data_IF_598621190113
#
_entry.id   IF_598621190113
#
_cell.length_a   1.000
_cell.length_b   1.000
_cell.length_c   1.000
_cell.angle_alpha   90.00
_cell.angle_beta   90.00
_cell.angle_gamma   90.00
#
_symmetry.space_group_name_H-M   'P 1'
#
loop_
_entity.id
_entity.type
_entity.pdbx_description
1 polymer ?
#
# COMPACT_ATOMS: atom_id res chain seq x y z
N UNK A 1 12.93 8.20 1.04
CA UNK A 1 11.99 8.70 1.80
C UNK A 1 12.02 8.83 3.03
N UNK A 2 12.25 9.98 4.17
CA UNK A 2 12.82 10.17 5.77
C UNK A 2 11.89 9.52 6.26
N UNK A 3 10.55 10.14 5.84
CA UNK A 3 9.10 9.77 6.87
C UNK A 3 8.86 8.16 6.42
N UNK A 4 8.91 7.68 5.74
CA UNK A 4 8.72 6.30 5.72
C UNK A 4 9.58 5.35 6.34
N UNK A 5 10.82 5.60 6.39
CA UNK A 5 12.08 5.00 7.29
C UNK A 5 11.61 5.34 8.57
N UNK A 6 11.36 6.98 8.96
CA UNK A 6 10.64 7.12 10.58
C UNK A 6 9.45 6.60 10.90
N UNK A 7 8.74 6.07 10.14
CA UNK A 7 7.33 5.45 10.23
C UNK A 7 7.55 3.87 10.57
N UNK A 8 8.54 3.49 9.95
CA UNK A 8 8.71 1.94 9.59
C UNK A 8 10.11 1.65 10.63
N UNK A 9 11.20 2.07 11.93
CA UNK A 9 12.36 2.14 12.46
C UNK A 9 13.37 0.47 11.97
N UNK A 10 12.03 -0.81 11.94
CA UNK A 10 12.21 -2.30 11.87
C UNK A 10 12.12 -2.48 10.49
N UNK A 11 12.38 -1.17 9.62
CA UNK A 11 12.12 -2.08 8.15
C UNK A 11 13.35 -2.43 7.41
N UNK A 12 13.44 -3.69 7.42
CA UNK A 12 15.14 -3.95 6.52
C UNK A 12 15.28 -3.11 5.28
N UNK A 13 15.96 -2.59 5.10
CA UNK A 13 16.22 -1.54 3.80
C UNK A 13 17.84 -2.32 3.17
N UNK A 14 17.31 -1.89 1.57
CA UNK A 14 18.13 -2.82 0.82
C UNK A 14 18.64 -1.78 0.01
N UNK A 15 20.06 -1.66 -0.18
CA UNK A 15 20.72 -0.92 -0.96
C UNK A 15 20.73 -1.33 -2.33
N UNK A 16 20.40 -0.90 -3.64
CA UNK A 16 20.40 -1.12 -5.01
C UNK A 16 21.59 0.02 -5.47
N UNK A 17 23.03 -0.70 -6.03
CA UNK A 17 23.50 0.47 -7.01
C UNK A 17 22.96 0.68 -8.25
N UNK A 18 22.11 0.35 -8.87
CA UNK A 18 21.75 0.39 -10.19
C UNK A 18 20.13 -0.41 -10.83
N UNK A 19 20.04 -1.27 -10.01
CA UNK A 19 18.84 -2.08 -10.96
C UNK A 19 17.77 -1.42 -10.69
N UNK A 20 17.17 -1.17 -12.05
CA UNK A 20 15.95 -0.55 -12.41
C UNK A 20 14.71 -1.82 -11.75
N UNK A 21 14.75 -2.90 -11.79
CA UNK A 21 13.66 -3.65 -11.43
C UNK A 21 14.38 -4.54 -9.79
N UNK A 22 13.34 -4.16 -8.61
CA UNK A 22 14.07 -5.04 -7.46
C UNK A 22 14.89 -5.74 -7.00
N UNK A 23 13.80 -6.62 -8.15
CA UNK A 23 13.37 -7.91 -8.00
C UNK A 23 15.03 -8.91 -8.63
N UNK A 24 15.77 -7.64 -9.69
CA UNK A 24 17.03 -8.30 -9.82
C UNK A 24 17.99 -8.17 -9.20
N UNK A 25 17.68 -7.66 -8.00
CA UNK A 25 18.89 -7.54 -6.59
C UNK A 25 18.58 -8.78 -5.64
N UNK A 26 19.17 -9.67 -5.76
CA UNK A 26 20.04 -10.62 -4.62
C UNK A 26 19.62 -10.39 -3.48
N UNK A 27 20.06 -9.43 -2.43
CA UNK A 27 19.52 -9.24 -1.31
C UNK A 27 18.09 -9.00 -1.09
N UNK A 28 17.72 -8.01 -2.15
CA UNK A 28 16.00 -7.57 -1.99
C UNK A 28 15.04 -8.99 -2.21
N UNK A 29 15.63 -9.51 -3.02
CA UNK A 29 15.14 -11.23 -3.01
C UNK A 29 15.04 -11.61 -2.03
N UNK A 30 16.15 -11.81 -1.54
CA UNK A 30 16.52 -13.00 0.01
C UNK A 30 15.48 -12.30 0.95
N UNK A 31 15.87 -11.06 0.79
CA UNK A 31 14.92 -9.94 2.37
C UNK A 31 13.07 -10.41 1.83
N UNK A 32 13.12 -10.64 0.73
CA UNK A 32 11.33 -11.22 0.73
C UNK A 32 10.85 -12.26 1.19
N UNK A 33 11.89 -13.61 0.38
CA UNK A 33 11.37 -14.76 1.05
C UNK A 33 12.18 -15.20 2.27
N UNK A 34 12.99 -14.25 3.08
CA UNK A 34 13.47 -14.79 4.30
C UNK A 34 12.01 -14.51 5.53
N UNK A 35 10.92 -13.45 4.77
CA UNK A 35 9.71 -13.51 5.18
C UNK A 35 8.73 -14.54 5.73
N UNK A 36 9.20 -15.20 4.87
CA UNK A 36 8.13 -16.85 4.45
C UNK A 36 6.68 -16.55 3.95
N UNK A 37 6.52 -14.95 3.97
CA UNK A 37 4.88 -14.41 3.10
C UNK A 37 4.75 -15.03 1.48
N UNK A 38 3.86 -15.23 1.48
CA UNK A 38 2.97 -15.16 0.01
C UNK A 38 2.27 -14.27 -0.39
N UNK A 39 2.23 -13.45 0.55
CA UNK A 39 1.10 -12.27 0.02
C UNK A 39 2.57 -11.05 0.02
N UNK A 40 2.41 -9.87 -1.05
CA UNK A 40 3.04 -9.10 -1.09
C UNK A 40 2.09 -8.07 -1.41
N UNK A 41 2.43 -6.69 -0.61
CA UNK A 41 1.65 -5.72 -0.74
C UNK A 41 2.70 -4.56 -1.08
N UNK A 42 2.68 -4.09 -2.10
CA UNK A 42 4.26 -3.13 -3.18
C UNK A 42 3.17 -2.09 -3.57
N UNK A 43 4.23 -0.89 -3.13
CA UNK A 43 4.14 0.62 -3.70
C UNK A 43 5.76 1.13 -4.21
N UNK A 44 5.89 2.55 -4.60
CA UNK A 44 6.87 2.74 -5.71
C UNK A 44 6.81 3.73 -6.26
N UNK A 45 7.91 4.48 -6.73
CA UNK A 45 8.04 5.41 -7.62
C UNK A 45 9.25 5.40 -8.72
N UNK A 46 8.40 5.16 -9.76
CA UNK A 46 7.54 5.59 -10.51
C UNK A 46 6.29 3.57 -10.94
N UNK A 47 5.17 4.15 -10.92
CA UNK A 47 4.26 3.23 -10.94
C UNK A 47 4.23 2.11 -12.44
N UNK A 48 4.81 2.65 -13.42
CA UNK A 48 5.11 1.80 -14.76
C UNK A 48 6.27 1.47 -14.45
N UNK A 49 7.33 1.70 -13.36
CA UNK A 49 8.36 0.90 -13.41
C UNK A 49 8.81 0.54 -12.27
N UNK A 50 8.60 1.24 -11.04
CA UNK A 50 9.40 0.46 -9.96
C UNK A 50 8.09 -0.19 -9.47
N UNK A 51 6.92 -0.11 -9.30
CA UNK A 51 5.82 -0.79 -9.06
C UNK A 51 5.84 -2.17 -9.71
N UNK A 52 5.33 -2.00 -11.37
CA UNK A 52 5.18 -3.02 -12.23
C UNK A 52 6.34 -3.78 -12.16
N UNK A 53 7.60 -3.24 -12.55
CA UNK A 53 8.25 -4.46 -12.72
C UNK A 53 8.88 -5.53 -11.27
N UNK A 54 8.69 -5.05 -10.31
CA UNK A 54 8.97 -5.79 -9.02
C UNK A 54 7.37 -6.51 -8.90
N UNK A 55 6.63 -6.19 -9.06
CA UNK A 55 5.06 -6.72 -8.95
C UNK A 55 4.95 -8.11 -10.37
N UNK A 56 5.75 -7.51 -11.70
CA UNK A 56 5.21 -8.48 -12.08
C UNK A 56 6.64 -9.82 -12.21
N UNK A 57 7.72 -9.59 -11.99
CA UNK A 57 8.68 -10.51 -10.98
C UNK A 57 8.24 -11.32 -9.97
N UNK A 58 7.67 -10.36 -9.04
CA UNK A 58 6.82 -11.01 -7.88
C UNK A 58 5.83 -12.09 -8.30
N UNK A 59 5.20 -12.12 -8.79
CA UNK A 59 3.80 -12.48 -9.38
C UNK A 59 4.27 -13.83 -10.43
N UNK A 60 5.30 -13.57 -11.10
CA UNK A 60 6.21 -14.67 -11.92
C UNK A 60 6.93 -15.96 -11.01
N UNK A 61 7.26 -15.40 -10.06
CA UNK A 61 7.94 -16.28 -8.69
C UNK A 61 6.82 -16.63 -7.61
N UNK A 62 5.49 -16.51 -8.30
CA UNK A 62 4.61 -17.32 -7.87
C UNK A 62 3.97 -16.31 -6.63
N UNK A 63 4.49 -15.67 -6.13
CA UNK A 63 3.85 -14.79 -5.07
C UNK A 63 2.16 -13.94 -5.38
N UNK A 64 1.27 -13.89 -4.42
CA UNK A 64 0.07 -13.08 -4.89
C UNK A 64 0.53 -11.60 -4.55
N UNK A 65 0.17 -10.69 -5.43
CA UNK A 65 0.70 -9.48 -5.26
C UNK A 65 -0.69 -8.85 -5.69
N UNK A 66 -0.19 -7.38 -4.48
CA UNK A 66 -1.59 -6.66 -4.82
C UNK A 66 -0.29 -4.76 -4.16
N UNK A 67 -0.59 -4.54 -5.70
CA UNK A 67 -0.21 -3.21 -6.10
C UNK A 67 -1.21 -1.77 -5.60
N UNK A 68 -0.41 -0.93 -4.46
CA UNK A 68 -0.97 -0.07 -3.76
C UNK A 68 -0.72 1.47 -4.55
N UNK A 69 -1.60 1.58 -5.78
CA UNK A 69 -2.10 2.49 -6.68
C UNK A 69 -1.56 3.78 -5.62
N UNK A 70 -2.32 4.67 -5.08
CA UNK A 70 -2.29 5.77 -4.29
C UNK A 70 -1.64 5.96 -3.19
N UNK A 71 -0.55 4.90 -2.91
CA UNK A 71 0.93 5.20 -2.35
C UNK A 71 1.84 4.85 -3.00
N UNK A 72 1.52 4.98 -4.79
CA UNK A 72 2.80 4.96 -5.56
C UNK A 72 2.48 6.46 -6.54
N UNK A 73 3.78 6.90 -7.13
CA UNK A 73 3.48 8.10 -8.01
C UNK A 73 3.89 7.68 -9.05
N UNK A 74 3.20 8.81 -10.51
CA UNK A 74 3.06 8.15 -11.98
C UNK A 74 2.97 9.33 -12.54
N UNK A 75 3.59 9.86 -13.86
CA UNK A 75 3.80 11.18 -14.52
C UNK A 75 2.50 11.56 -15.15
N UNK A 76 1.52 10.67 -15.64
CA UNK A 76 0.61 11.14 -16.01
C UNK A 76 -0.35 10.15 -15.55
N UNK A 77 -1.56 10.69 -16.08
CA UNK A 77 -3.15 9.83 -16.09
C UNK A 77 -2.83 8.73 -17.50
N UNK A 78 -2.27 8.93 -18.18
CA UNK A 78 -2.37 7.50 -19.53
C UNK A 78 -1.24 6.46 -19.37
N UNK A 79 0.04 6.93 -18.19
CA UNK A 79 1.24 6.61 -18.30
C UNK A 79 0.64 5.54 -17.01
N UNK A 80 0.03 6.00 -15.81
CA UNK A 80 -0.65 5.78 -14.97
C UNK A 80 -1.69 4.02 -15.37
N UNK A 81 -2.36 4.50 -16.07
CA UNK A 81 -3.54 3.41 -16.92
C UNK A 81 -3.37 2.36 -17.23
N UNK A 82 -1.64 3.24 -18.74
CA UNK A 82 -1.26 1.51 -19.15
C UNK A 82 -0.75 0.27 -18.12
N UNK A 83 0.28 0.84 -17.23
CA UNK A 83 0.24 0.65 -15.93
C UNK A 83 -0.13 -0.76 -15.46
N UNK A 84 -1.32 -0.40 -15.00
CA UNK A 84 -2.29 -0.50 -14.42
C UNK A 84 -2.98 -1.86 -15.26
N UNK A 85 -3.37 -1.80 -16.39
CA UNK A 85 -3.72 -2.49 -17.56
C UNK A 85 -2.61 -3.85 -17.29
N UNK A 86 -1.58 -3.38 -17.22
CA UNK A 86 -0.24 -4.37 -17.78
C UNK A 86 -0.23 -5.00 -16.57
N UNK A 87 -0.48 -5.01 -15.48
CA UNK A 87 -0.19 -5.06 -14.27
C UNK A 87 -1.17 -6.42 -13.66
N UNK A 88 -2.77 -6.60 -14.12
CA UNK A 88 -4.01 -6.99 -14.05
C UNK A 88 -3.93 -7.63 -14.99
N UNK A 89 -3.44 -7.44 -16.13
CA UNK A 89 -3.65 -9.02 -17.43
C UNK A 89 -2.61 -9.76 -16.82
N UNK A 90 -1.31 -9.34 -16.04
CA UNK A 90 -0.36 -10.38 -15.46
C UNK A 90 -1.13 -10.47 -13.82
N UNK A 91 -2.48 -10.76 -13.18
CA UNK A 91 -2.54 -11.09 -12.18
C UNK A 91 -2.54 -10.70 -10.69
N UNK A 92 -2.12 -9.31 -11.18
CA UNK A 92 -1.66 -8.29 -9.95
C UNK A 92 -2.98 -7.41 -9.73
N UNK A 93 -3.02 -7.76 -8.77
CA UNK A 93 -4.53 -6.94 -7.81
C UNK A 93 -4.11 -5.58 -7.49
N UNK A 94 -4.90 -4.36 -8.44
CA UNK A 94 -4.87 -2.86 -7.43
C UNK A 94 -5.46 -2.72 -6.28
N UNK A 95 -5.03 -1.98 -5.27
CA UNK A 95 -5.40 -1.87 -4.37
C UNK A 95 -5.19 -0.37 -3.97
N UNK A 96 -5.93 0.17 -3.07
CA UNK A 96 -5.95 1.42 -2.87
C UNK A 96 -5.39 1.23 -1.23
N UNK A 97 -4.67 2.23 -0.26
CA UNK A 97 -4.09 2.37 0.66
C UNK A 97 -5.21 2.17 2.27
N UNK A 98 -6.73 2.82 1.56
CA UNK A 98 -7.85 2.49 2.53
C UNK A 98 -8.42 1.11 2.44
N UNK A 99 -8.40 0.67 1.37
CA UNK A 99 -8.70 -0.65 1.17
C UNK A 99 -7.95 -2.00 2.32
N UNK A 100 -6.38 -1.86 1.70
CA UNK A 100 -5.56 -2.38 2.27
C UNK A 100 -5.41 -2.21 3.86
N UNK A 101 -6.04 -1.22 4.37
CA UNK A 101 -6.25 -1.06 5.83
C UNK A 101 -7.26 -1.94 6.18
N UNK A 102 -8.59 -1.49 5.52
CA UNK A 102 -9.92 -2.20 5.58
C UNK A 102 -9.61 -3.67 5.90
N UNK A 103 -8.99 -4.49 4.90
CA UNK A 103 -8.71 -6.04 4.66
C UNK A 103 -7.80 -5.96 5.62
N UNK A 104 -6.35 -5.47 6.40
CA UNK A 104 -5.82 -5.75 7.60
C UNK A 104 -6.96 -5.42 8.71
N UNK A 105 -7.52 -4.73 9.14
CA UNK A 105 -8.29 -4.49 10.26
C UNK A 105 -8.87 -5.03 10.38
N UNK A 106 -10.31 -5.44 9.30
CA UNK A 106 -11.02 -6.73 9.10
C UNK A 106 -12.25 -6.43 10.25
N UNK A 107 -11.95 -5.61 11.60
CA UNK A 107 -13.24 -5.51 12.56
C UNK A 107 -12.65 -4.03 13.03
N UNK A 108 -13.75 -3.07 12.79
CA UNK A 108 -13.97 -1.57 13.68
C UNK A 108 -13.35 -1.90 15.11
N UNK A 109 -14.36 -3.03 15.69
CA UNK A 109 -13.61 -3.23 17.53
C UNK A 109 -12.44 -3.72 17.44
N UNK A 110 -11.70 -3.96 16.38
CA UNK A 110 -10.34 -4.79 16.93
C UNK A 110 -9.28 -3.56 17.86
N UNK A 111 -8.19 -4.06 18.46
CA UNK A 111 -7.32 -2.98 19.24
C UNK A 111 -6.67 -2.23 18.58
N UNK A 112 -6.57 -1.86 17.13
CA UNK A 112 -6.38 -1.34 16.10
C UNK A 112 -7.35 -0.43 15.29
N UNK A 113 -8.81 -1.08 15.46
CA UNK A 113 -9.62 -0.20 15.30
C UNK A 113 -9.97 1.69 14.99
N UNK A 114 -9.09 1.80 16.74
CA UNK A 114 -9.04 3.34 17.09
C UNK A 114 -8.24 4.19 16.20
N UNK A 115 -6.82 3.70 15.83
CA UNK A 115 -5.67 4.10 15.32
C UNK A 115 -6.33 4.10 14.07
N UNK A 116 -7.00 2.95 13.28
CA UNK A 116 -6.96 2.89 11.69
C UNK A 116 -8.12 4.15 11.47
N UNK A 117 -9.07 4.49 12.47
CA UNK A 117 -9.82 5.84 12.39
C UNK A 117 -9.25 6.79 12.78
N UNK A 118 -8.68 7.32 13.08
CA UNK A 118 -7.97 8.32 13.45
C UNK A 118 -7.08 8.80 11.56
N UNK A 119 -6.58 7.55 11.61
CA UNK A 119 -5.09 7.43 10.11
C UNK A 119 -6.65 7.96 9.15
N UNK A 120 -7.67 7.41 9.03
CA UNK A 120 -9.02 7.34 7.76
C UNK A 120 -8.71 9.24 7.94
N UNK A 121 -9.70 9.52 9.41
CA UNK A 121 -9.81 10.96 9.27
C UNK A 121 -8.79 12.07 9.26
N UNK A 122 -7.38 11.85 9.24
CA UNK A 122 -6.32 12.42 9.04
C UNK A 122 -5.93 12.49 7.90
N UNK A 123 -6.14 11.52 7.31
CA UNK A 123 -6.13 11.45 5.81
C UNK A 123 -7.10 12.05 4.26
N UNK A 124 -7.85 11.31 4.98
CA UNK A 124 -9.26 11.63 4.50
C UNK A 124 -10.76 12.49 4.66
N UNK A 125 -10.32 13.43 4.26
CA UNK A 125 -11.43 14.86 5.35
C UNK A 125 -13.14 14.44 4.95
N UNK A 126 -13.14 13.32 4.14
CA UNK A 126 -14.67 13.05 3.91
C UNK A 126 -14.98 12.38 5.21
N UNK A 127 -13.95 11.41 5.49
CA UNK A 127 -14.20 10.20 6.74
C UNK A 127 -13.95 11.18 8.31
N UNK A 128 -13.44 12.33 8.44
CA UNK A 128 -13.28 12.88 9.60
C UNK A 128 -14.55 13.86 9.66
N UNK A 129 -15.39 14.29 8.54
CA UNK A 129 -16.04 15.38 8.44
C UNK A 129 -17.20 14.39 8.84
N UNK A 130 -17.69 12.92 8.60
CA UNK A 130 -18.75 12.23 8.49
C UNK A 130 -18.54 11.57 10.24
N UNK A 131 -17.08 11.68 10.43
CA UNK A 131 -17.46 11.24 12.14
C UNK A 131 -18.01 12.38 13.10
N UNK A 132 -17.08 13.52 12.84
CA UNK A 132 -17.40 14.52 13.48
C UNK A 132 -19.09 14.98 13.44
N UNK A 133 -19.93 15.06 12.55
CA UNK A 133 -21.30 14.67 12.01
C UNK A 133 -21.75 14.05 12.94
N UNK A 134 -21.47 12.65 13.21
CA UNK A 134 -21.65 11.74 13.82
C UNK A 134 -21.73 11.73 15.00
N UNK A 135 -20.71 11.87 15.93
CA UNK A 135 -20.80 12.15 17.26
C UNK A 135 -21.34 13.44 17.43
N UNK A 136 -21.46 14.54 16.93
CA UNK A 136 -21.97 15.65 17.43
C UNK A 136 -23.61 15.34 17.13
N UNK A 137 -24.35 14.68 16.24
CA UNK A 137 -25.35 14.08 16.40
C UNK A 137 -25.92 13.02 17.71
N UNK A 138 -24.36 12.43 17.93
CA UNK A 138 -24.96 11.35 19.00
C UNK A 138 -25.40 11.88 19.90
N UNK A 139 -24.38 12.89 20.50
CA UNK A 139 -24.37 14.16 21.82
C UNK A 139 -24.94 14.44 22.15
N UNK A 140 -26.11 15.10 21.08
CA UNK A 140 -27.34 15.94 20.97
C UNK A 140 -28.66 15.23 21.23
N UNK A 141 -28.55 13.68 20.76
CA UNK A 141 -29.63 12.52 21.22
C UNK A 141 -29.40 12.19 22.76
N UNK A 142 -28.40 12.83 23.51
CA UNK A 142 -27.97 12.35 24.96
C UNK A 142 -28.34 13.40 25.75
N UNK A 143 -29.05 14.35 25.56
CA UNK A 143 -29.88 15.30 26.01
C UNK A 143 -31.43 15.65 26.43
#
# INVERSE_FOLDING_TARGET
MPAVAEGLPEATIVHRPGEINAWDNKDFVAAVKKTGRKKLLIAGISTEVCLAFVSLSARDAGYDVYAVLDASGTWNKLVEEAAIARMVQAGIVPMTWVGVGAELLVDWRSATGQAHGRLMGDFLPFSGNNAVGFFAAKGSVSS
#
